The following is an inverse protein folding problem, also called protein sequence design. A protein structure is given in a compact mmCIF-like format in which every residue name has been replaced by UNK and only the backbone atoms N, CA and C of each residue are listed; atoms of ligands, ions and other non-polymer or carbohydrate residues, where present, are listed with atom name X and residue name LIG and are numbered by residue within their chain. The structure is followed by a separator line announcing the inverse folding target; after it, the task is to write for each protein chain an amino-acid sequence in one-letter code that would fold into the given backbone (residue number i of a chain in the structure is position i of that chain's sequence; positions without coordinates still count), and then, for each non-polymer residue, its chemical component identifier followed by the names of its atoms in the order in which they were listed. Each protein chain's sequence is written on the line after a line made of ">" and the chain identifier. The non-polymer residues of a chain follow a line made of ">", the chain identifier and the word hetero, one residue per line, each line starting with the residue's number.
data_IF_490517734761
#
_entry.id   IF_490517734761
#
_cell.length_a   1.000
_cell.length_b   1.000
_cell.length_c   1.000
_cell.angle_alpha   90.00
_cell.angle_beta   90.00
_cell.angle_gamma   90.00
#
_symmetry.space_group_name_H-M   'P 1'
#
loop_
_entity.id
_entity.type
_entity.pdbx_description
1 polymer ?
#
# COMPACT_ATOMS: atom_id res chain seq x y z
N UNK A 1 -4.15 -8.49 12.10
CA UNK A 1 -3.44 -7.56 11.25
C UNK A 1 -4.46 -7.04 10.27
N UNK A 2 -4.59 -5.46 10.41
CA UNK A 2 -5.55 -5.00 9.85
C UNK A 2 -5.24 -4.66 8.31
N UNK A 3 -5.80 -4.77 7.83
CA UNK A 3 -5.67 -4.40 6.14
C UNK A 3 -5.73 -2.94 5.30
N UNK A 4 -4.78 -2.74 4.58
CA UNK A 4 -4.69 -1.34 4.07
C UNK A 4 -4.57 -1.54 2.71
N UNK A 5 -5.45 -0.36 1.20
CA UNK A 5 -5.04 -0.51 0.29
C UNK A 5 -4.81 0.82 0.11
N UNK A 6 -3.63 1.02 -1.17
CA UNK A 6 -2.55 2.17 -1.48
C UNK A 6 -2.93 1.93 -2.79
N UNK A 7 -3.87 3.70 -2.88
CA UNK A 7 -3.67 3.77 -4.42
C UNK A 7 -2.31 4.30 -4.91
N UNK A 8 -1.78 4.36 -5.89
CA UNK A 8 -0.70 4.56 -6.10
C UNK A 8 -0.36 5.18 -7.56
N UNK A 9 0.08 6.23 -7.35
CA UNK A 9 0.54 7.13 -8.86
C UNK A 9 2.01 7.67 -9.04
N UNK A 10 2.78 7.04 -10.41
CA UNK A 10 4.00 7.30 -10.28
C UNK A 10 4.24 9.02 -10.60
N UNK A 11 5.74 9.31 -9.79
CA UNK A 11 5.48 10.59 -10.15
C UNK A 11 6.64 10.54 -11.37
N UNK A 12 6.77 11.73 -11.59
CA UNK A 12 7.94 12.10 -13.22
C UNK A 12 8.90 11.10 -13.22
N UNK A 13 9.81 11.33 -11.85
CA UNK A 13 10.74 10.19 -11.12
C UNK A 13 10.62 8.89 -11.89
N UNK A 14 9.58 8.68 -11.21
CA UNK A 14 9.12 6.66 -11.21
C UNK A 14 9.16 7.10 -12.68
N UNK A 15 8.48 7.38 -13.12
CA UNK A 15 7.83 7.33 -14.65
C UNK A 15 9.39 6.94 -15.53
N UNK A 16 10.33 8.16 -15.41
CA UNK A 16 11.74 8.02 -16.04
C UNK A 16 12.12 6.89 -15.69
N UNK A 17 12.29 6.67 -14.50
CA UNK A 17 13.44 4.85 -14.15
C UNK A 17 12.12 3.74 -13.95
N UNK A 18 10.73 4.24 -14.50
CA UNK A 18 9.98 3.03 -14.50
C UNK A 18 10.51 1.44 -15.12
N UNK A 19 11.63 1.37 -15.49
CA UNK A 19 12.14 -0.28 -15.82
C UNK A 19 13.12 -0.68 -14.17
N UNK A 20 12.63 0.25 -13.38
CA UNK A 20 13.62 -0.01 -12.18
C UNK A 20 12.29 -0.87 -11.15
N UNK A 21 11.24 -0.92 -11.70
CA UNK A 21 9.97 -0.69 -10.90
C UNK A 21 10.09 -2.02 -10.03
N UNK A 22 9.92 -2.97 -11.00
CA UNK A 22 9.91 -4.41 -10.24
C UNK A 22 11.07 -4.63 -8.83
N UNK A 23 12.38 -4.16 -9.16
CA UNK A 23 13.33 -4.11 -7.85
C UNK A 23 12.83 -3.34 -6.90
N UNK A 24 11.94 -2.07 -7.49
CA UNK A 24 11.50 -1.03 -6.43
C UNK A 24 10.86 -1.71 -5.49
N UNK A 25 9.53 -2.80 -6.35
CA UNK A 25 8.81 -3.63 -5.56
C UNK A 25 9.48 -4.75 -4.75
N UNK A 26 10.18 -5.09 -4.90
CA UNK A 26 10.85 -6.08 -3.69
C UNK A 26 11.30 -5.38 -3.03
N UNK A 27 12.20 -4.29 -2.63
CA UNK A 27 12.66 -3.76 -1.48
C UNK A 27 11.53 -2.97 -0.51
N UNK A 28 10.27 -2.59 -1.51
CA UNK A 28 9.06 -2.56 -0.75
C UNK A 28 8.92 -3.74 0.48
N UNK A 29 8.68 -4.83 -0.65
CA UNK A 29 8.26 -6.01 0.57
C UNK A 29 9.26 -6.28 1.57
N UNK A 30 10.30 -6.21 0.87
CA UNK A 30 11.53 -6.30 2.26
C UNK A 30 11.16 -5.10 3.57
N UNK A 31 11.23 -4.05 3.08
CA UNK A 31 10.40 -3.21 4.06
C UNK A 31 9.91 -3.26 4.74
N UNK A 32 8.45 -3.81 4.10
CA UNK A 32 7.51 -4.12 5.08
C UNK A 32 7.88 -5.13 6.11
N UNK A 33 8.49 -6.47 5.39
CA UNK A 33 8.82 -7.48 6.12
C UNK A 33 9.77 -7.23 7.44
N UNK A 34 10.56 -6.16 7.12
CA UNK A 34 11.34 -5.68 8.38
C UNK A 34 10.50 -5.05 9.51
N UNK A 35 9.17 -4.35 9.23
CA UNK A 35 8.57 -3.55 10.02
C UNK A 35 7.08 -4.70 10.69
N UNK A 36 7.32 -6.00 10.43
CA UNK A 36 6.62 -6.80 11.28
C UNK A 36 5.55 -6.44 9.71
N UNK A 37 4.81 -6.35 8.66
CA UNK A 37 4.13 -6.23 8.28
C UNK A 37 4.34 -6.64 6.54
N UNK A 38 3.05 -7.04 6.17
CA UNK A 38 3.15 -7.61 4.54
C UNK A 38 3.06 -7.10 3.30
N UNK A 39 3.30 -6.93 2.59
CA UNK A 39 2.59 -6.84 1.31
C UNK A 39 2.02 -7.87 0.22
N UNK A 40 0.88 -7.73 0.75
CA UNK A 40 0.16 -9.12 -0.01
C UNK A 40 -0.09 -9.31 -0.88
N UNK A 41 -0.43 -7.85 -1.91
CA UNK A 41 -0.94 -7.90 -3.31
C UNK A 41 -0.32 -6.63 -3.98
N UNK A 42 0.16 -6.91 -5.20
CA UNK A 42 0.44 -5.61 -6.06
C UNK A 42 -0.31 -5.90 -7.53
N UNK A 43 -1.07 -4.79 -7.88
CA UNK A 43 -1.06 -4.89 -9.39
C UNK A 43 -1.11 -3.20 -9.63
N UNK A 44 -0.81 -3.74 -11.33
CA UNK A 44 -0.55 -2.17 -11.77
C UNK A 44 -1.63 -2.25 -12.56
N UNK A 45 -2.54 -0.97 -12.28
CA UNK A 45 -3.94 -0.62 -13.21
C UNK A 45 -3.52 0.29 -14.36
N UNK A 46 -4.70 0.54 -15.00
CA UNK A 46 -4.62 1.44 -16.33
C UNK A 46 -5.76 2.71 -15.71
N UNK A 47 -6.01 3.73 -15.77
CA UNK A 47 -6.69 4.74 -15.61
C UNK A 47 -6.15 5.81 -14.08
N UNK A 48 -7.02 6.27 -13.54
CA UNK A 48 -6.64 7.68 -12.37
C UNK A 48 -5.73 6.86 -11.41
N UNK A 49 -5.52 5.32 -11.35
CA UNK A 49 -3.91 5.01 -10.45
C UNK A 49 -3.07 3.94 -11.15
N UNK A 50 -2.05 4.06 -11.07
CA UNK A 50 -1.22 3.52 -11.67
C UNK A 50 -0.63 2.03 -11.53
N UNK A 51 -1.04 2.03 -9.60
CA UNK A 51 -1.00 0.91 -9.37
C UNK A 51 -2.41 0.75 -7.74
N UNK A 52 -2.32 -0.54 -7.09
CA UNK A 52 -2.77 -0.44 -6.47
C UNK A 52 -2.23 -1.95 -5.71
N UNK A 53 -1.87 -1.51 -3.93
CA UNK A 53 -1.07 -2.23 -3.57
C UNK A 53 -2.46 -2.68 -2.04
N UNK A 54 -2.38 -4.09 -1.48
CA UNK A 54 -2.67 -4.62 -0.53
C UNK A 54 -2.37 -5.08 0.54
N UNK A 55 -1.99 -4.26 1.85
CA UNK A 55 -1.12 -4.84 2.41
C UNK A 55 -1.64 -5.52 4.14
N UNK A 56 -0.74 -5.94 5.32
CA UNK A 56 -1.29 -5.77 6.21
C UNK A 56 -0.55 -4.89 7.28
N UNK A 57 -0.74 -4.68 8.43
CA UNK A 57 0.14 -4.20 9.57
C UNK A 57 -0.50 -4.51 10.58
N UNK A 58 0.59 -4.38 11.45
CA UNK A 58 -0.33 -4.31 13.17
C UNK A 58 -0.78 -2.79 13.70
N UNK A 59 -0.52 -1.95 12.73
CA UNK A 59 -1.54 -0.80 13.07
C UNK A 59 -1.14 0.49 12.16
N UNK A 60 -2.20 1.54 12.38
CA UNK A 60 -1.85 2.50 11.47
C UNK A 60 -0.72 3.41 11.53
N UNK A 61 -0.25 3.58 12.63
CA UNK A 61 1.39 3.91 12.47
C UNK A 61 2.50 3.77 11.43
N UNK A 62 2.06 2.01 11.81
CA UNK A 62 3.53 0.92 11.10
C UNK A 62 2.82 1.39 9.49
N UNK A 63 1.94 1.64 9.03
CA UNK A 63 1.52 1.36 7.40
C UNK A 63 2.06 3.37 7.26
N UNK A 64 1.78 4.01 7.80
CA UNK A 64 1.82 5.29 7.58
C UNK A 64 3.71 5.50 7.50
N UNK A 65 4.80 5.23 8.60
CA UNK A 65 5.51 5.46 8.40
C UNK A 65 6.51 4.63 7.35
N UNK A 66 6.00 3.35 6.35
CA UNK A 66 6.19 2.83 5.45
C UNK A 66 5.61 3.64 4.29
N UNK A 67 4.41 4.39 4.06
CA UNK A 67 3.79 5.31 2.39
C UNK A 67 4.75 6.35 2.89
N UNK A 68 5.35 6.83 4.00
CA UNK A 68 6.00 8.30 4.06
C UNK A 68 7.70 7.64 3.69
N UNK A 69 8.30 6.75 3.81
CA UNK A 69 9.46 6.25 3.74
C UNK A 69 9.45 6.03 2.25
N UNK A 70 8.56 5.29 1.79
CA UNK A 70 8.15 5.22 -0.05
C UNK A 70 8.14 6.37 -1.16
N UNK A 71 7.25 7.56 -0.47
CA UNK A 71 7.17 8.76 -0.62
C UNK A 71 8.29 9.63 -0.78
N UNK A 72 9.37 9.57 0.21
CA UNK A 72 10.78 10.12 0.03
C UNK A 72 11.53 9.76 -0.75
N UNK A 73 11.50 8.68 -1.43
CA UNK A 73 12.14 7.91 -2.27
C UNK A 73 11.87 8.94 -3.59
N UNK A 74 10.72 9.83 -3.60
CA UNK A 74 10.30 10.20 -4.87
C UNK A 74 9.65 9.49 -6.20
N UNK A 75 9.65 8.21 -6.40
CA UNK A 75 9.33 7.54 -7.33
C UNK A 75 7.63 7.50 -7.21
N UNK A 76 7.33 7.60 -6.38
CA UNK A 76 5.87 7.22 -5.76
C UNK A 76 4.78 8.24 -5.45
N UNK A 77 3.57 8.69 -5.36
CA UNK A 77 2.55 9.06 -4.22
C UNK A 77 1.54 7.85 -4.06
N UNK A 78 1.10 7.69 -2.87
CA UNK A 78 0.19 7.06 -2.21
C UNK A 78 -0.53 7.71 -1.14
N UNK A 79 -2.01 7.25 -1.71
CA UNK A 79 -3.35 7.55 -1.04
C UNK A 79 -3.44 6.21 -0.28
N UNK A 80 -3.29 5.92 1.24
CA UNK A 80 -3.97 4.40 1.85
C UNK A 80 -4.82 4.54 2.20
N UNK A 81 -5.67 3.48 2.78
CA UNK A 81 -7.04 3.54 2.81
C UNK A 81 -7.39 2.10 3.85
N UNK A 82 -7.27 2.65 4.84
CA UNK A 82 -7.85 1.65 6.09
C UNK A 82 -8.92 0.68 5.23
N UNK A 83 -8.44 -0.58 4.92
CA UNK A 83 -9.60 -1.47 4.42
C UNK A 83 -10.69 -2.44 5.82
N UNK A 84 -11.67 -2.99 5.27
CA UNK A 84 -12.21 -4.09 6.60
C UNK A 84 -12.56 -5.07 5.46
N UNK A 85 -12.53 -6.09 5.46
CA UNK A 85 -12.72 -7.55 5.08
C UNK A 85 -14.62 -7.81 5.15
N UNK A 86 -15.01 -8.00 4.04
CA UNK A 86 -16.46 -8.58 4.17
C UNK A 86 -16.85 -9.00 5.64
N UNK A 87 -16.08 -10.38 6.30
CA UNK A 87 -15.86 -10.07 7.47
C UNK A 87 -16.30 -9.06 8.84
N UNK A 88 -15.44 -8.45 8.44
CA UNK A 88 -15.21 -7.06 9.56
C UNK A 88 -16.48 -6.28 9.05
N UNK A 89 -16.64 -6.19 7.82
CA UNK A 89 -18.28 -5.36 7.48
C UNK A 89 -19.21 -5.57 7.89
N UNK A 90 -19.28 -7.03 8.03
CA UNK A 90 -20.81 -7.55 8.52
C UNK A 90 -20.57 -7.54 9.95
N UNK A 91 -19.78 -7.88 11.07
CA UNK A 91 -20.08 -7.27 12.00
C UNK A 91 -19.94 -6.07 12.27
N UNK A 92 -19.20 -4.93 12.08
CA UNK A 92 -19.18 -3.64 12.00
C UNK A 92 -20.69 -3.21 11.91
N UNK A 93 -21.75 -3.83 10.88
CA UNK A 93 -23.56 -3.32 10.80
C UNK A 93 -23.90 -4.26 11.84
N UNK A 94 -23.54 -5.33 11.96
CA UNK A 94 -24.43 -5.86 12.92
C UNK A 94 -24.03 -5.61 14.54
N UNK A 95 -23.03 -4.73 14.58
CA UNK A 95 -22.80 -4.00 15.86
C UNK A 95 -23.56 -2.48 15.96
N UNK A 96 -24.45 -2.07 14.79
CA UNK A 96 -24.42 -0.57 14.71
C UNK A 96 -26.41 -0.56 15.75
N UNK A 97 -26.94 -1.64 15.68
CA UNK A 97 -27.89 -1.80 16.47
C UNK A 97 -29.35 -1.70 15.53
#
# INVERSE_FOLDING_TARGET
>A
MATYISLIRFTQKGVETIREGPKRLDLARQAFRDAGAELKAFYLVTGQYDAVAISEAPNDETVAKLALRTAAMGNVRTETLRAFSEDEYRRIIASIG
#
